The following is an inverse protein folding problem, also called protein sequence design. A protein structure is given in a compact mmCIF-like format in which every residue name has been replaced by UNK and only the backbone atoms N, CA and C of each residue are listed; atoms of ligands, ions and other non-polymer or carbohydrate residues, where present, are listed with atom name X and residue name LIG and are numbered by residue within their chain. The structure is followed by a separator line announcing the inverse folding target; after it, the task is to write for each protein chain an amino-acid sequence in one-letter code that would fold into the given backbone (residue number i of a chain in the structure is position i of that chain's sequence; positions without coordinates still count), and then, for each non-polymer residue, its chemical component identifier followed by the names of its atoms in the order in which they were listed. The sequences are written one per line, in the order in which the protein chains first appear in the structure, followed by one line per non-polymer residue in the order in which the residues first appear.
data_IF_447991189250
#
_entry.id   IF_447991189250
#
_cell.length_a   1.000
_cell.length_b   1.000
_cell.length_c   1.000
_cell.angle_alpha   90.00
_cell.angle_beta   90.00
_cell.angle_gamma   90.00
#
_symmetry.space_group_name_H-M   'P 1'
#
loop_
_entity.id
_entity.type
_entity.pdbx_description
1 polymer ?
#
# COMPACT_ATOMS: atom_id res chain seq x y z
N UNK A 1 28.66 -9.43 -8.08
CA UNK A 1 28.15 -10.04 -6.68
C UNK A 1 26.88 -9.21 -6.20
N UNK A 2 25.66 -9.62 -5.96
CA UNK A 2 24.91 -8.89 -5.27
C UNK A 2 25.10 -8.68 -3.62
N UNK A 3 25.13 -7.23 -3.72
CA UNK A 3 25.64 -7.13 -2.43
C UNK A 3 24.39 -7.50 -1.26
N UNK A 4 24.45 -7.79 0.04
CA UNK A 4 23.63 -8.59 1.05
C UNK A 4 22.84 -7.50 0.99
N UNK A 5 22.53 -6.22 0.92
CA UNK A 5 21.41 -5.41 1.09
C UNK A 5 20.44 -5.83 -0.26
N UNK A 6 21.15 -6.15 -1.65
CA UNK A 6 19.96 -6.72 -2.27
C UNK A 6 19.42 -7.95 -2.20
N UNK A 7 19.74 -8.77 -1.04
CA UNK A 7 18.77 -9.99 -0.47
C UNK A 7 17.71 -10.06 0.32
N UNK A 8 18.40 -8.51 0.87
CA UNK A 8 17.14 -8.03 2.00
C UNK A 8 15.78 -8.35 1.69
N UNK A 9 15.41 -7.52 0.78
CA UNK A 9 14.13 -7.33 -0.27
C UNK A 9 13.55 -9.01 -0.15
N UNK A 10 14.53 -9.37 -1.26
CA UNK A 10 14.55 -11.18 -1.07
C UNK A 10 13.90 -11.67 -0.50
N UNK A 11 14.60 -11.80 0.96
CA UNK A 11 14.23 -12.81 2.26
C UNK A 11 13.11 -11.94 2.71
N UNK A 12 12.61 -10.74 2.51
CA UNK A 12 11.49 -9.93 2.85
C UNK A 12 10.62 -11.07 1.82
N UNK A 13 10.48 -11.50 0.93
CA UNK A 13 9.02 -11.92 0.18
C UNK A 13 9.07 -13.23 0.59
N UNK A 14 10.47 -13.61 0.69
CA UNK A 14 10.14 -15.29 1.10
C UNK A 14 9.79 -15.78 2.39
N UNK A 15 9.94 -14.53 3.82
CA UNK A 15 9.40 -14.90 5.26
C UNK A 15 8.00 -14.58 4.96
N UNK A 16 8.08 -13.63 4.41
CA UNK A 16 6.37 -12.93 4.60
C UNK A 16 5.71 -13.57 3.48
N UNK A 17 6.09 -14.57 2.21
CA UNK A 17 5.30 -15.64 1.83
C UNK A 17 5.28 -16.52 2.44
N UNK A 18 5.89 -16.92 2.85
CA UNK A 18 6.50 -18.28 3.83
C UNK A 18 5.54 -18.28 4.60
N UNK A 19 5.21 -17.08 5.69
CA UNK A 19 4.23 -17.24 6.58
C UNK A 19 2.97 -17.00 6.36
N UNK A 20 2.69 -16.44 5.05
CA UNK A 20 1.53 -15.99 4.47
C UNK A 20 0.73 -17.57 3.97
N UNK A 21 2.18 -18.67 3.67
CA UNK A 21 1.24 -20.18 3.13
C UNK A 21 0.81 -20.59 4.22
N UNK A 22 1.80 -20.12 5.34
CA UNK A 22 1.87 -21.01 7.03
C UNK A 22 0.08 -20.84 7.79
N UNK A 23 0.25 -19.39 7.16
CA UNK A 23 -1.13 -18.81 8.12
C UNK A 23 -2.34 -20.22 7.05
N UNK A 24 -2.24 -20.05 5.86
CA UNK A 24 -3.66 -20.85 5.51
C UNK A 24 -3.34 -22.98 5.48
N UNK A 25 -1.90 -22.95 6.08
CA UNK A 25 -1.75 -24.56 6.47
C UNK A 25 -2.07 -24.87 7.77
N UNK A 26 -2.13 -23.50 8.80
CA UNK A 26 -2.73 -23.87 10.08
C UNK A 26 -4.46 -23.66 10.23
N UNK A 27 -4.59 -24.36 11.01
CA UNK A 27 -5.97 -24.37 11.26
C UNK A 27 -6.47 -23.28 12.95
N UNK A 28 -7.34 -22.20 12.20
CA UNK A 28 -8.15 -21.66 12.83
C UNK A 28 -7.79 -22.12 14.22
N UNK A 29 -7.77 -20.40 14.72
CA UNK A 29 -7.94 -20.29 16.28
C UNK A 29 -6.06 -19.30 16.45
N UNK A 30 -6.00 -19.57 17.66
CA UNK A 30 -4.78 -18.32 18.46
C UNK A 30 -3.50 -18.28 17.26
N UNK A 31 -3.11 -19.48 16.98
CA UNK A 31 -1.94 -19.72 16.06
C UNK A 31 -1.63 -18.95 14.93
N UNK A 32 -3.15 -19.06 14.27
CA UNK A 32 -3.53 -18.51 13.02
C UNK A 32 -3.50 -17.02 13.14
N UNK A 33 -3.94 -16.43 14.18
CA UNK A 33 -4.14 -15.15 14.38
C UNK A 33 -2.75 -14.62 14.75
N UNK A 34 -1.95 -14.90 15.52
CA UNK A 34 -0.57 -14.91 16.00
C UNK A 34 0.31 -14.64 14.33
N UNK A 35 0.18 -15.66 13.26
CA UNK A 35 0.77 -15.41 12.14
C UNK A 35 0.08 -14.40 11.38
N UNK A 36 -0.28 -13.71 11.57
CA UNK A 36 -1.11 -12.91 10.72
C UNK A 36 -0.61 -11.86 11.14
N UNK A 37 -0.43 -11.47 12.49
CA UNK A 37 -0.18 -10.13 13.44
C UNK A 37 1.13 -10.10 12.73
N UNK A 38 2.09 -11.20 13.00
CA UNK A 38 3.55 -11.33 13.22
C UNK A 38 4.07 -10.94 11.32
N UNK A 39 3.23 -10.74 10.77
CA UNK A 39 3.46 -10.55 9.08
C UNK A 39 3.47 -9.00 9.46
N UNK A 40 2.32 -8.45 9.90
CA UNK A 40 2.05 -6.93 10.03
C UNK A 40 3.28 -6.30 11.19
N UNK A 41 3.56 -7.03 12.31
CA UNK A 41 4.40 -6.45 12.96
C UNK A 41 6.05 -6.51 12.01
N UNK A 42 6.36 -7.71 11.83
CA UNK A 42 7.78 -7.85 10.72
C UNK A 42 7.91 -6.96 9.83
N UNK A 43 6.68 -6.73 9.42
CA UNK A 43 6.65 -5.11 8.08
C UNK A 43 7.02 -3.85 8.65
N UNK A 44 6.23 -3.17 9.47
CA UNK A 44 6.96 -2.70 10.59
C UNK A 44 8.31 -2.07 10.94
N UNK A 45 8.76 -3.23 11.06
CA UNK A 45 10.03 -3.30 12.01
C UNK A 45 11.09 -3.35 10.84
N UNK A 46 10.88 -3.60 9.61
CA UNK A 46 11.51 -3.40 8.53
C UNK A 46 11.59 -2.11 8.14
N UNK A 47 10.80 -2.31 7.76
CA UNK A 47 10.09 -0.58 7.32
C UNK A 47 10.57 0.68 8.57
N UNK A 48 10.72 0.65 9.78
CA UNK A 48 11.16 1.63 10.44
C UNK A 48 13.12 1.26 10.65
N UNK A 49 13.43 -0.14 10.30
CA UNK A 49 15.34 -0.83 10.42
C UNK A 49 15.74 -0.40 9.18
N UNK A 50 15.03 0.04 8.42
CA UNK A 50 15.80 0.13 6.94
C UNK A 50 15.79 1.50 6.58
N UNK A 51 14.49 2.26 6.59
CA UNK A 51 14.02 3.70 6.66
C UNK A 51 13.50 5.07 7.85
N UNK A 52 14.08 4.88 8.91
CA UNK A 52 14.03 5.65 9.96
C UNK A 52 14.60 7.10 9.77
N UNK A 53 15.32 7.54 8.53
CA UNK A 53 15.98 8.35 8.54
C UNK A 53 15.10 9.24 6.82
N UNK A 54 13.62 8.46 6.95
CA UNK A 54 12.82 9.20 6.32
C UNK A 54 11.49 9.06 6.73
N UNK A 55 11.06 10.33 6.38
CA UNK A 55 9.47 11.00 6.63
C UNK A 55 8.41 9.66 5.86
N UNK A 56 8.46 9.88 4.84
CA UNK A 56 7.48 8.99 4.24
C UNK A 56 7.45 7.61 4.52
N UNK A 57 8.75 6.84 4.51
CA UNK A 57 8.64 5.76 5.16
C UNK A 57 8.17 5.25 6.75
N UNK A 58 8.48 6.18 7.15
CA UNK A 58 8.11 6.46 8.80
C UNK A 58 6.18 6.51 8.69
N UNK A 59 6.17 6.66 7.91
CA UNK A 59 4.35 7.67 7.89
C UNK A 59 3.80 6.45 7.25
N UNK A 60 4.67 5.15 6.52
CA UNK A 60 4.22 3.83 5.90
C UNK A 60 4.29 3.15 7.10
N UNK A 61 5.46 3.12 8.05
CA UNK A 61 5.34 2.08 8.92
C UNK A 61 4.24 2.40 10.12
N UNK A 62 4.00 3.77 10.49
CA UNK A 62 2.83 3.84 11.39
C UNK A 62 1.52 3.68 10.90
N UNK A 63 0.93 3.42 9.39
CA UNK A 63 -0.30 3.06 8.56
C UNK A 63 -0.11 1.66 8.62
N UNK A 64 0.91 1.11 8.35
CA UNK A 64 0.71 -0.62 8.63
C UNK A 64 0.97 -1.17 10.24
N UNK A 65 1.30 -0.02 10.67
CA UNK A 65 1.00 -0.69 12.22
C UNK A 65 -0.08 -0.34 13.36
N UNK A 66 -0.97 1.04 13.07
CA UNK A 66 -2.09 0.97 12.95
C UNK A 66 -3.33 0.22 12.22
N UNK A 67 -2.77 -0.49 11.26
CA UNK A 67 -3.70 -1.91 10.14
C UNK A 67 -3.52 -3.15 11.20
N UNK A 68 -2.20 -3.16 11.30
CA UNK A 68 -1.59 -4.55 12.19
C UNK A 68 -2.07 -4.52 13.83
N UNK A 69 -2.81 -3.31 14.51
CA UNK A 69 -3.32 -3.13 15.37
C UNK A 69 -4.77 -3.63 15.32
N UNK A 70 -5.60 -2.92 14.24
CA UNK A 70 -6.68 -3.02 13.83
C UNK A 70 -6.82 -4.69 13.59
N UNK A 71 -6.42 -5.83 13.19
CA UNK A 71 -6.11 -7.01 12.68
C UNK A 71 -6.35 -7.15 14.25
N UNK A 72 -5.08 -7.23 15.13
CA UNK A 72 -5.20 -8.19 16.30
C UNK A 72 -6.08 -7.77 17.24
N UNK A 73 -6.71 -6.22 17.48
CA UNK A 73 -7.66 -5.95 18.03
C UNK A 73 -8.97 -6.82 17.72
N UNK A 74 -9.28 -6.78 15.87
CA UNK A 74 -10.14 -7.72 15.25
C UNK A 74 -10.23 -8.85 15.97
N UNK A 75 -8.93 -9.44 16.00
CA UNK A 75 -8.90 -10.66 16.12
C UNK A 75 -8.86 -11.18 17.56
N UNK A 76 -9.01 -10.03 18.68
CA UNK A 76 -8.85 -10.08 19.93
C UNK A 76 -10.64 -10.54 20.83
N UNK A 77 -11.17 -9.59 19.87
CA UNK A 77 -12.50 -9.11 20.80
C UNK A 77 -13.19 -9.93 20.16
N UNK A 78 -13.05 -10.80 18.97
CA UNK A 78 -14.37 -11.35 18.18
C UNK A 78 -14.19 -12.68 17.79
N UNK A 79 -14.90 -13.47 17.88
CA UNK A 79 -14.84 -14.77 16.98
C UNK A 79 -15.13 -15.09 15.96
N UNK A 80 -14.33 -14.48 15.32
CA UNK A 80 -14.61 -14.58 13.50
C UNK A 80 -14.74 -13.21 12.86
N UNK A 81 -15.26 -12.77 11.86
CA UNK A 81 -15.23 -11.24 11.81
C UNK A 81 -15.79 -10.38 12.16
N UNK A 82 -15.26 -9.28 12.68
CA UNK A 82 -15.44 -8.20 13.34
C UNK A 82 -16.80 -7.36 13.08
N UNK A 83 -18.03 -6.86 13.72
CA UNK A 83 -18.85 -6.01 13.07
C UNK A 83 -18.52 -4.98 12.68
N UNK A 84 -18.59 -4.32 11.71
CA UNK A 84 -18.68 -3.38 11.06
C UNK A 84 -19.78 -2.22 11.41
N UNK A 85 -19.59 -1.17 12.25
CA UNK A 85 -18.12 -0.69 12.44
C UNK A 85 -18.02 -1.32 13.78
N UNK A 86 -16.44 -1.38 14.26
CA UNK A 86 -16.20 -1.68 15.42
C UNK A 86 -14.87 -0.92 15.70
N UNK A 87 -14.36 -1.23 16.74
CA UNK A 87 -13.08 -0.45 17.66
C UNK A 87 -11.88 -0.75 16.40
N UNK A 88 -11.86 -1.84 15.72
CA UNK A 88 -10.61 -1.88 14.53
C UNK A 88 -11.00 -0.82 13.56
N UNK A 89 -11.90 -0.57 12.57
CA UNK A 89 -11.98 0.23 12.20
C UNK A 89 -11.66 1.89 12.45
N UNK A 90 -11.20 2.16 13.54
CA UNK A 90 -10.70 3.35 14.24
C UNK A 90 -9.35 3.46 13.77
N UNK A 91 -8.60 2.21 14.06
CA UNK A 91 -7.49 1.91 13.66
C UNK A 91 -6.73 2.11 12.15
N UNK A 92 -7.89 1.32 11.46
CA UNK A 92 -7.75 1.25 9.89
C UNK A 92 -7.97 2.14 9.31
N UNK A 93 -8.68 2.73 9.57
CA UNK A 93 -9.47 4.16 9.08
C UNK A 93 -8.29 5.42 9.33
N UNK A 94 -7.71 5.19 10.36
CA UNK A 94 -6.47 6.58 10.93
C UNK A 94 -5.11 5.88 10.50
N UNK A 95 -5.17 4.44 9.35
CA UNK A 95 -4.08 4.23 9.25
C UNK A 95 -3.75 5.18 7.62
N UNK A 96 -5.03 4.96 7.09
CA UNK A 96 -4.87 5.27 5.63
C UNK A 96 -4.38 6.82 5.31
N UNK A 97 -4.88 7.89 5.85
CA UNK A 97 -4.41 9.17 5.91
C UNK A 97 -2.88 8.90 6.31
N UNK A 98 -2.14 8.29 7.18
CA UNK A 98 -0.64 8.21 7.27
C UNK A 98 0.09 7.79 5.85
N UNK A 99 -0.59 6.68 5.26
CA UNK A 99 0.05 5.64 4.04
C UNK A 99 0.00 6.99 3.11
N UNK A 100 -1.60 7.79 2.83
CA UNK A 100 -1.86 8.46 2.02
C UNK A 100 -0.48 9.94 2.05
N UNK A 101 -0.33 10.20 3.03
CA UNK A 101 1.00 11.36 3.08
C UNK A 101 2.25 10.67 3.15
N UNK A 102 2.59 9.65 3.09
CA UNK A 102 3.77 9.06 3.16
C UNK A 102 3.52 8.84 1.59
N UNK A 103 2.51 8.64 0.68
CA UNK A 103 2.86 8.60 -0.56
C UNK A 103 2.90 9.86 -1.25
N UNK A 104 2.29 10.95 -0.48
CA UNK A 104 2.13 12.24 -1.64
C UNK A 104 4.08 12.87 -1.41
N UNK A 105 4.23 12.89 0.16
CA UNK A 105 5.70 13.56 0.66
C UNK A 105 6.43 12.77 -0.24
N UNK A 106 6.60 11.66 -0.53
CA UNK A 106 7.39 11.07 -1.75
C UNK A 106 7.28 11.24 -2.55
N UNK A 107 5.72 11.70 -3.55
CA UNK A 107 5.85 12.55 -4.79
C UNK A 107 6.47 13.99 -4.88
N UNK A 108 6.43 14.45 -3.54
CA UNK A 108 6.97 15.82 -3.49
C UNK A 108 8.43 15.64 -3.56
N UNK A 109 9.03 14.89 -2.63
CA UNK A 109 10.10 14.52 -3.01
C UNK A 109 10.98 14.11 -4.47
N UNK A 110 10.51 13.68 -4.90
CA UNK A 110 10.17 12.85 -6.42
C UNK A 110 11.15 13.93 -7.21
N UNK A 111 10.83 15.11 -7.28
CA UNK A 111 10.97 16.59 -7.93
C UNK A 111 10.57 17.09 -9.02
N UNK A 112 9.72 16.34 -9.45
CA UNK A 112 9.25 15.97 -11.04
C UNK A 112 9.18 17.60 -11.23
N UNK A 113 9.25 18.45 -12.49
CA UNK A 113 9.01 19.26 -12.73
C UNK A 113 7.66 19.55 -13.81
N UNK A 114 7.30 18.15 -14.16
CA UNK A 114 5.44 17.97 -14.56
C UNK A 114 4.69 17.93 -13.50
N UNK A 115 4.47 18.49 -12.26
CA UNK A 115 3.51 18.62 -11.30
C UNK A 115 1.81 18.32 -11.95
N UNK A 116 1.39 19.42 -12.67
CA UNK A 116 0.38 19.13 -13.38
C UNK A 116 0.22 18.33 -14.55
N UNK A 117 0.79 17.87 -15.32
CA UNK A 117 0.48 16.25 -15.73
C UNK A 117 0.06 15.52 -15.10
N UNK A 118 1.25 15.14 -14.00
CA UNK A 118 0.92 13.91 -13.00
C UNK A 118 -0.88 14.44 -12.10
N UNK A 119 -0.82 15.36 -12.07
CA UNK A 119 -2.04 15.91 -11.35
C UNK A 119 -3.56 15.60 -12.46
N UNK A 120 -3.33 15.89 -13.26
CA UNK A 120 -4.35 15.46 -14.52
C UNK A 120 -4.42 13.73 -15.15
N UNK A 121 -3.11 13.07 -14.65
CA UNK A 121 -3.24 11.44 -15.11
C UNK A 121 -4.01 11.03 -13.72
N UNK A 122 -3.28 11.22 -12.67
CA UNK A 122 -3.83 10.90 -11.27
C UNK A 122 -5.58 10.83 -11.29
N UNK A 123 -5.93 12.21 -11.30
CA UNK A 123 -7.29 12.72 -11.63
C UNK A 123 -7.93 11.81 -12.06
N UNK A 124 -7.74 11.41 -13.43
CA UNK A 124 -8.58 10.64 -14.56
C UNK A 124 -8.52 9.37 -13.87
N UNK A 125 -6.81 8.42 -13.46
CA UNK A 125 -7.41 7.43 -13.24
C UNK A 125 -8.37 7.09 -12.03
N UNK A 126 -8.26 8.31 -10.83
CA UNK A 126 -8.90 8.44 -9.56
C UNK A 126 -10.36 8.48 -9.68
N UNK A 127 -10.55 8.93 -10.66
CA UNK A 127 -12.07 9.59 -11.69
C UNK A 127 -12.67 8.43 -11.85
N UNK A 128 -12.08 7.83 -12.65
CA UNK A 128 -12.39 6.34 -13.46
C UNK A 128 -12.56 5.17 -12.55
N UNK A 129 -11.60 5.24 -11.52
CA UNK A 129 -12.25 4.26 -10.22
C UNK A 129 -13.13 4.53 -9.27
N UNK A 130 -12.81 5.68 -9.00
CA UNK A 130 -14.49 6.22 -8.92
C UNK A 130 -15.84 6.18 -8.95
N UNK A 131 -16.08 6.16 -10.61
CA UNK A 131 -17.26 5.60 -11.09
C UNK A 131 -17.67 4.02 -10.77
N UNK A 132 -16.22 3.50 -11.07
CA UNK A 132 -16.34 1.61 -10.70
C UNK A 132 -16.55 1.59 -9.53
N UNK A 133 -16.34 2.27 -8.20
CA UNK A 133 -16.99 2.43 -6.77
C UNK A 133 -18.29 2.62 -5.99
N UNK A 134 -18.66 3.63 -7.27
CA UNK A 134 -20.22 4.19 -7.37
C UNK A 134 -20.87 3.31 -8.10
N UNK A 135 -20.76 2.68 -8.27
CA UNK A 135 -22.17 1.64 -9.16
C UNK A 135 -21.83 0.19 -8.82
N UNK A 136 -20.49 -0.01 -8.19
CA UNK A 136 -20.00 -1.52 -7.43
C UNK A 136 -20.56 -1.55 -6.17
N UNK A 137 -20.15 -0.52 -5.44
CA UNK A 137 -20.04 -0.51 -4.00
C UNK A 137 -21.06 0.80 -3.09
N UNK A 138 -20.53 1.98 -3.24
CA UNK A 138 -21.02 3.07 -2.88
C UNK A 138 -22.59 3.34 -3.26
N UNK A 139 -23.22 3.06 -3.83
CA UNK A 139 -24.89 3.27 -4.24
C UNK A 139 -25.03 2.37 -3.51
N UNK A 140 -24.58 1.11 -3.14
CA UNK A 140 -25.46 -0.16 -1.68
C UNK A 140 -25.44 0.46 -0.80
N UNK A 141 -23.84 0.94 -0.40
CA UNK A 141 -24.05 0.92 1.40
C UNK A 141 -25.12 2.62 1.67
N UNK A 142 -24.70 3.23 0.38
CA UNK A 142 -25.99 4.66 0.54
C UNK A 142 -27.37 4.59 0.67
N UNK A 143 -27.67 3.67 -0.07
CA UNK A 143 -29.17 3.23 -0.10
C UNK A 143 -29.37 1.87 0.96
N UNK A 144 -28.22 1.52 1.72
CA UNK A 144 -28.74 0.48 3.49
C UNK A 144 -29.59 1.17 4.24
N UNK A 145 -30.72 0.40 4.90
CA UNK A 145 -30.82 0.87 6.02
C UNK A 145 -29.72 0.63 7.59
N UNK A 146 -29.08 1.01 7.24
CA UNK A 146 -28.08 0.91 8.29
C UNK A 146 -27.96 2.41 8.96
N UNK A 147 -27.59 2.14 10.06
CA UNK A 147 -27.28 3.68 10.94
C UNK A 147 -26.58 4.76 9.53
N UNK A 148 -26.71 6.08 9.96
CA UNK A 148 -25.97 7.32 9.33
C UNK A 148 -24.57 6.70 9.62
N UNK A 149 -23.70 6.01 10.94
CA UNK A 149 -22.77 6.00 11.38
C UNK A 149 -22.12 4.96 10.49
N UNK A 150 -22.83 3.73 10.41
CA UNK A 150 -22.61 2.54 9.71
C UNK A 150 -22.55 2.63 8.56
N UNK A 151 -22.84 3.37 7.70
CA UNK A 151 -23.33 3.72 6.71
C UNK A 151 -21.55 5.15 6.33
N UNK A 152 -21.19 5.76 6.73
CA UNK A 152 -20.35 6.78 6.96
C UNK A 152 -19.22 5.87 6.79
N UNK A 153 -19.20 5.04 7.78
CA UNK A 153 -17.82 4.16 8.01
C UNK A 153 -17.30 3.06 6.72
N UNK A 154 -18.77 2.27 6.53
CA UNK A 154 -18.25 1.60 5.25
C UNK A 154 -18.33 2.56 3.98
N UNK A 155 -18.36 3.86 4.06
CA UNK A 155 -18.05 4.53 2.71
C UNK A 155 -17.04 5.24 2.75
N UNK A 156 -16.03 5.17 4.23
CA UNK A 156 -15.18 5.74 3.97
C UNK A 156 -13.99 4.72 3.48
N UNK A 157 -14.20 3.67 3.67
CA UNK A 157 -13.18 2.65 3.26
C UNK A 157 -12.65 2.44 1.33
N UNK A 158 -13.90 2.84 0.84
CA UNK A 158 -13.75 2.82 -0.60
C UNK A 158 -12.89 4.15 -0.75
N UNK A 159 -13.45 5.65 -0.41
CA UNK A 159 -12.79 6.81 -0.62
C UNK A 159 -11.70 7.21 0.05
N UNK A 160 -11.14 6.14 0.89
CA UNK A 160 -9.46 5.95 1.28
C UNK A 160 -8.89 5.18 -0.02
N UNK A 161 -9.36 3.95 -0.28
CA UNK A 161 -8.66 3.81 -1.30
C UNK A 161 -8.21 4.65 -2.41
N UNK A 162 -9.50 5.38 -2.93
CA UNK A 162 -9.41 6.31 -3.92
C UNK A 162 -8.11 7.15 -3.84
N UNK A 163 -7.80 7.54 -2.60
CA UNK A 163 -6.86 8.69 -2.10
C UNK A 163 -6.10 7.85 -2.31
N UNK A 164 -5.77 6.24 -1.66
CA UNK A 164 -4.08 5.78 -1.79
C UNK A 164 -3.85 5.62 -3.48
N UNK A 165 -5.10 5.70 -4.00
CA UNK A 165 -4.68 4.85 -5.57
C UNK A 165 -4.51 6.60 -6.53
N UNK A 166 -4.79 7.69 -6.18
CA UNK A 166 -4.34 8.87 -6.56
C UNK A 166 -3.10 9.05 -6.35
N UNK A 167 -2.81 9.05 -5.38
CA UNK A 167 -1.22 8.84 -4.81
C UNK A 167 -0.18 8.20 -5.11
N UNK A 168 -0.49 6.58 -5.66
CA UNK A 168 0.22 6.12 -6.27
C UNK A 168 0.23 6.65 -7.97
N UNK A 169 -1.40 6.85 -8.46
CA UNK A 169 -1.14 7.06 -9.85
C UNK A 169 -0.14 8.55 -10.31
N UNK A 170 0.11 9.49 -9.16
CA UNK A 170 1.39 10.60 -9.23
C UNK A 170 2.27 10.00 -9.74
N UNK A 171 2.85 9.25 -9.47
CA UNK A 171 4.21 8.60 -9.58
C UNK A 171 4.44 8.18 -11.34
N UNK A 172 3.82 8.08 -12.25
CA UNK A 172 3.71 7.48 -13.29
C UNK A 172 4.21 8.19 -13.94
N UNK A 173 4.07 9.99 -13.43
CA UNK A 173 4.72 11.13 -14.60
C UNK A 173 6.18 11.30 -13.80
N UNK A 174 6.25 10.73 -12.52
CA UNK A 174 7.44 11.11 -12.08
C UNK A 174 8.83 10.04 -12.35
N UNK A 175 8.27 9.05 -13.42
CA UNK A 175 9.51 8.38 -13.91
C UNK A 175 9.87 7.05 -12.69
N UNK A 176 9.50 7.25 -11.40
CA UNK A 176 9.89 6.46 -10.53
C UNK A 176 9.41 4.66 -10.83
N UNK A 177 7.94 4.51 -11.74
CA UNK A 177 7.69 3.85 -11.93
C UNK A 177 8.73 3.07 -12.85
N UNK A 178 10.37 3.42 -13.06
CA UNK A 178 10.96 2.24 -13.81
C UNK A 178 11.98 1.47 -12.54
N UNK A 179 11.33 1.74 -11.26
CA UNK A 179 12.40 1.37 -9.84
C UNK A 179 11.72 0.31 -9.34
N UNK A 180 12.08 -0.91 -8.79
CA UNK A 180 11.58 -2.34 -8.70
C UNK A 180 11.05 -1.89 -7.10
N UNK A 181 11.25 -0.59 -6.56
CA UNK A 181 10.68 -0.90 -5.17
C UNK A 181 9.57 0.49 -5.57
N UNK A 182 9.07 1.48 -6.78
CA UNK A 182 8.06 1.05 -7.20
C UNK A 182 7.23 0.21 -7.13
N UNK A 183 7.36 -0.76 -7.82
CA UNK A 183 5.77 -2.06 -8.34
C UNK A 183 5.92 -2.81 -6.99
N UNK A 184 6.72 -3.05 -5.94
CA UNK A 184 6.63 -3.30 -4.67
C UNK A 184 5.61 -2.52 -4.23
N UNK A 185 5.82 -1.74 -3.85
CA UNK A 185 5.27 -0.63 -3.23
C UNK A 185 3.08 -0.48 -4.02
N UNK A 186 3.56 -0.23 -5.31
CA UNK A 186 2.29 -0.55 -6.54
C UNK A 186 1.55 -1.66 -5.80
N UNK A 187 2.15 -3.30 -6.08
CA UNK A 187 1.62 -4.33 -5.80
C UNK A 187 1.19 -4.29 -4.59
N UNK A 188 2.16 -3.37 -3.63
CA UNK A 188 1.55 -3.97 -1.86
C UNK A 188 0.11 -2.71 -1.90
N UNK A 189 0.00 -1.68 -2.50
CA UNK A 189 -1.04 -0.65 -2.60
C UNK A 189 -1.95 -1.86 -3.36
N UNK A 190 -1.99 -2.09 -4.33
CA UNK A 190 -3.18 -2.77 -5.40
C UNK A 190 -3.58 -4.16 -4.14
N UNK A 191 -2.74 -4.92 -3.80
CA UNK A 191 -3.45 -5.79 -3.01
C UNK A 191 -3.76 -5.54 -1.50
N UNK A 192 -3.87 -4.24 -1.32
CA UNK A 192 -4.86 -3.70 -0.22
C UNK A 192 -6.27 -3.61 -0.65
N UNK A 193 -6.07 -2.66 -1.90
CA UNK A 193 -7.17 -2.20 -2.37
C UNK A 193 -8.46 -3.40 -2.82
N UNK A 194 -7.71 -4.67 -3.89
CA UNK A 194 -8.09 -5.46 -4.02
C UNK A 194 -9.00 -6.36 -2.66
N UNK A 195 -8.44 -6.10 -1.55
CA UNK A 195 -8.78 -7.10 -0.96
C UNK A 195 -10.07 -6.38 0.08
N UNK A 196 -10.24 -4.99 -0.19
CA UNK A 196 -10.82 -4.11 0.63
C UNK A 196 -12.01 -4.12 -0.19
N UNK A 197 -12.02 -4.46 -1.50
CA UNK A 197 -13.24 -4.68 -2.55
C UNK A 197 -13.71 -5.33 -1.88
N UNK A 198 -13.31 -6.60 -2.27
CA UNK A 198 -13.44 -8.17 -1.94
C UNK A 198 -14.15 -8.11 -1.06
N UNK A 199 -13.56 -7.71 0.06
CA UNK A 199 -14.53 -7.62 1.70
C UNK A 199 -15.69 -6.64 1.83
N UNK A 200 -15.90 -5.97 0.77
CA UNK A 200 -16.76 -5.18 0.86
C UNK A 200 -18.16 -5.55 0.23
N UNK A 201 -17.66 -6.36 -0.89
CA UNK A 201 -18.73 -6.93 -1.63
C UNK A 201 -19.44 -8.14 -1.27
N UNK A 202 -18.62 -8.76 -0.52
CA UNK A 202 -19.21 -9.91 -0.23
C UNK A 202 -19.14 -10.44 1.79
N UNK A 203 -19.68 -11.60 1.78
CA UNK A 203 -19.52 -12.49 3.44
C UNK A 203 -18.33 -12.75 3.45
N UNK A 204 -17.46 -11.68 4.09
CA UNK A 204 -15.71 -12.33 4.47
C UNK A 204 -15.97 -13.25 5.55
N UNK A 205 -14.84 -14.52 5.66
CA UNK A 205 -15.10 -14.88 6.63
C UNK A 205 -13.44 -14.84 7.42
N UNK A 206 -12.93 -14.59 8.23
CA UNK A 206 -11.55 -14.97 8.41
C UNK A 206 -11.16 -16.53 7.77
N UNK A 207 -9.84 -16.37 7.35
CA UNK A 207 -9.07 -17.66 7.02
C UNK A 207 -9.19 -18.27 5.56
N UNK A 208 -10.44 -17.18 5.09
CA UNK A 208 -10.80 -17.23 3.38
C UNK A 208 -9.32 -16.40 2.54
N UNK A 209 -8.78 -16.69 1.11
CA UNK A 209 -7.68 -16.49 0.32
C UNK A 209 -7.96 -14.81 0.27
N UNK A 210 -8.94 -14.21 0.75
CA UNK A 210 -8.83 -12.81 0.44
C UNK A 210 -7.63 -12.34 1.47
N UNK A 211 -7.35 -12.86 2.35
CA UNK A 211 -6.63 -12.28 3.45
C UNK A 211 -4.86 -12.71 3.20
N UNK A 212 -4.83 -13.14 2.11
CA UNK A 212 -3.29 -13.08 1.13
C UNK A 212 -3.34 -11.73 0.97
N UNK A 213 -4.28 -11.33 0.23
CA UNK A 213 -4.44 -9.72 -0.23
C UNK A 213 -3.36 -8.36 0.72
N UNK A 214 -4.00 -8.74 1.56
CA UNK A 214 -3.32 -8.04 3.14
C UNK A 214 -2.36 -8.41 3.36
N UNK A 215 -2.15 -9.67 4.08
CA UNK A 215 -0.69 -10.40 4.50
C UNK A 215 0.35 -10.19 3.14
N UNK A 216 0.12 -10.49 1.94
CA UNK A 216 0.95 -10.03 0.79
C UNK A 216 1.26 -8.38 0.88
N UNK A 217 0.30 -7.46 0.91
CA UNK A 217 0.39 -6.47 0.91
C UNK A 217 1.78 -5.63 2.40
N UNK A 218 1.04 -5.96 3.31
CA UNK A 218 2.37 -5.75 4.50
C UNK A 218 3.53 -6.57 4.27
N UNK A 219 3.97 -7.81 2.96
CA UNK A 219 5.24 -8.40 3.08
C UNK A 219 5.91 -7.47 1.85
N UNK A 220 4.82 -7.01 0.90
CA UNK A 220 5.31 -6.09 -0.30
C UNK A 220 5.75 -4.09 0.06
N UNK A 221 5.32 -4.14 1.41
CA UNK A 221 5.43 -2.97 2.15
C UNK A 221 7.02 -3.35 2.64
N UNK A 222 7.35 -4.02 3.48
CA UNK A 222 8.03 -4.56 3.73
C UNK A 222 9.73 -4.56 3.01
N UNK A 223 9.42 -5.13 1.46
CA UNK A 223 10.30 -5.70 1.06
C UNK A 223 10.69 -3.89 0.17
N UNK A 224 9.63 -3.29 -0.59
CA UNK A 224 9.61 -2.08 -0.80
C UNK A 224 10.59 -1.14 0.19
N UNK A 225 10.77 -1.15 1.23
CA UNK A 225 11.08 -0.37 2.28
C UNK A 225 12.61 -0.80 2.30
N UNK A 226 13.06 -2.45 2.09
CA UNK A 226 14.17 -2.87 2.32
C UNK A 226 15.07 -3.03 0.82
N UNK A 227 14.40 -2.69 -0.29
CA UNK A 227 14.79 -3.00 -1.64
C UNK A 227 15.78 -1.50 -1.82
N UNK A 228 16.92 -1.79 -2.59
CA UNK A 228 17.96 -0.77 -2.58
C UNK A 228 18.11 0.53 -3.83
N UNK A 229 16.66 0.37 -4.17
CA UNK A 229 16.16 1.37 -5.30
C UNK A 229 14.51 2.24 -4.56
N UNK A 230 14.48 2.15 -3.37
CA UNK A 230 13.39 2.82 -2.54
C UNK A 230 14.45 4.32 -2.76
N UNK A 231 15.57 4.67 -2.59
CA UNK A 231 15.69 5.91 -2.48
C UNK A 231 15.87 6.81 -3.68
N UNK A 232 15.49 6.17 -4.70
CA UNK A 232 15.26 6.59 -6.02
C UNK A 232 13.67 7.10 -5.92
N UNK A 233 13.17 6.82 -5.00
CA UNK A 233 11.61 7.28 -4.60
C UNK A 233 11.69 8.61 -3.99
N UNK A 234 12.64 8.86 -3.34
CA UNK A 234 13.26 10.05 -2.41
C UNK A 234 13.88 11.30 -3.04
N UNK A 235 14.56 10.63 -3.90
CA UNK A 235 15.38 11.90 -4.43
C UNK A 235 15.23 12.53 -5.60
N UNK A 236 15.07 13.74 -6.00
CA UNK A 236 15.43 13.93 -7.13
C UNK A 236 16.29 13.47 -7.90
N UNK A 237 15.64 13.03 -9.06
CA UNK A 237 16.94 12.05 -10.61
C UNK A 237 17.71 13.08 -10.68
N UNK A 238 18.44 13.90 -10.16
CA UNK A 238 19.86 14.48 -10.67
C UNK A 238 20.79 14.22 -11.69
N UNK A 239 21.04 12.72 -11.86
CA UNK A 239 21.75 11.74 -12.43
C UNK A 239 20.68 11.79 -14.05
N UNK A 240 19.45 11.06 -13.77
CA UNK A 240 18.70 11.49 -15.11
C UNK A 240 19.20 12.21 -16.02
N UNK A 241 19.50 13.51 -15.78
CA UNK A 241 19.29 14.52 -16.85
C UNK A 241 20.96 14.29 -17.06
N UNK A 242 21.98 13.87 -15.90
CA UNK A 242 23.32 14.43 -17.03
C UNK A 242 23.31 12.80 -18.13
N UNK A 243 22.34 11.84 -18.05
CA UNK A 243 22.25 10.89 -19.10
C UNK A 243 21.49 11.26 -20.67
N UNK A 244 20.66 12.08 -20.24
CA UNK A 244 19.96 12.73 -21.31
C UNK A 244 20.90 13.86 -22.27
N UNK A 245 22.12 14.39 -22.02
CA UNK A 245 23.07 14.94 -22.46
C UNK A 245 23.33 14.16 -23.88
N UNK A 246 22.85 14.61 -24.83
CA UNK A 246 22.81 14.32 -26.26
C UNK A 246 24.15 14.22 -26.65
N UNK A 247 24.80 13.02 -26.69
CA UNK A 247 26.21 13.03 -26.91
C UNK A 247 26.64 14.21 -28.08
N UNK A 248 27.68 14.78 -27.85
CA UNK A 248 28.14 16.05 -28.81
C UNK A 248 28.56 15.26 -30.47
N UNK A 249 28.35 14.20 -30.70
CA UNK A 249 28.90 13.73 -31.62
C UNK A 249 27.59 13.17 -32.78
N UNK A 250 26.23 13.50 -31.40
CA UNK A 250 24.87 13.18 -31.61
C UNK A 250 24.47 14.11 -33.00
N UNK A 251 25.00 15.58 -32.44
CA UNK A 251 24.62 16.73 -33.01
C UNK A 251 25.35 16.65 -34.26
N UNK A 252 26.64 16.20 -34.67
CA UNK A 252 27.50 16.25 -35.45
C UNK A 252 26.88 15.55 -36.80
N UNK A 253 25.62 14.23 -36.64
CA UNK A 253 24.98 13.62 -37.60
C UNK A 253 23.78 14.10 -38.25
N UNK A 254 23.15 15.68 -37.36
CA UNK A 254 22.34 16.27 -38.20
C UNK A 254 22.36 17.33 -38.65
N UNK A 255 23.75 17.56 -39.01
CA UNK A 255 23.68 18.72 -39.37
C UNK A 255 24.52 18.42 -40.93
#
# INVERSE_FOLDING_TARGET
MASWRDRTSELALLVGGGLTALYFAVPDGAAKNSIYGLVGFLAVVAIVWCARDSVPWLLFAAGNLLFSVGDDVGAGFWNGSPPVPSVADAFYLAGYPLLAAGLVLLLFKSGSHRRTAALADATIVTFAFLLVQWVYLLDGILASSDSTFTIAVNAAYPLMDLILLAGLAGFFVTGAWRTPAFWLLAVSVMLLLVADEVFALGSYTSGEWIDSGWLLSYTLWAAAALHPSRRELSEPSRRRYQRLRVSPWRVGVLM
#
